data_IF_064822625322
#
_entry.id   IF_064822625322
#
_cell.length_a   1.000
_cell.length_b   1.000
_cell.length_c   1.000
_cell.angle_alpha   90.00
_cell.angle_beta   90.00
_cell.angle_gamma   90.00
#
_symmetry.space_group_name_H-M   'P 1'
#
loop_
_entity.id
_entity.type
_entity.pdbx_description
1 polymer ?
#
# COMPACT_ATOMS: atom_id res chain seq x y z
N UNK A 1 -15.53 -6.88 24.37
CA UNK A 1 -16.57 -6.79 23.37
C UNK A 1 -15.39 -6.38 22.28
N UNK A 2 -16.02 -6.60 21.35
CA UNK A 2 -15.22 -6.68 19.62
C UNK A 2 -14.92 -5.16 19.60
N UNK A 3 -13.84 -4.70 19.30
CA UNK A 3 -13.50 -3.09 18.26
C UNK A 3 -12.48 -3.54 17.79
N UNK A 4 -12.03 -4.09 16.70
CA UNK A 4 -12.11 -3.65 15.32
C UNK A 4 -11.78 -4.06 14.50
N UNK A 5 -12.94 -4.32 13.83
CA UNK A 5 -12.85 -4.39 12.08
C UNK A 5 -13.43 -3.48 10.99
N UNK A 6 -12.10 -2.86 10.84
CA UNK A 6 -12.01 -1.98 10.02
C UNK A 6 -12.35 -2.25 9.12
N UNK A 7 -13.03 -1.14 7.63
CA UNK A 7 -14.29 -1.35 6.33
C UNK A 7 -12.88 -1.61 5.69
N UNK A 8 -12.66 -2.24 4.46
CA UNK A 8 -11.94 -2.23 3.55
C UNK A 8 -11.62 -1.26 3.21
N UNK A 9 -12.45 -0.01 2.88
CA UNK A 9 -12.59 1.15 2.77
C UNK A 9 -11.74 2.01 3.65
N UNK A 10 -11.62 1.56 4.82
CA UNK A 10 -10.92 2.65 5.90
C UNK A 10 -9.41 1.92 5.90
N UNK A 11 -9.30 0.67 5.78
CA UNK A 11 -7.77 0.05 5.57
C UNK A 11 -7.13 0.73 4.34
N UNK A 12 -7.90 0.91 3.18
CA UNK A 12 -7.52 1.22 1.77
C UNK A 12 -7.37 2.65 2.14
N UNK A 13 -8.21 3.72 2.50
CA UNK A 13 -7.94 5.38 2.97
C UNK A 13 -6.99 5.52 3.75
N UNK A 14 -6.45 4.52 5.33
CA UNK A 14 -5.56 4.53 6.09
C UNK A 14 -3.69 4.36 5.19
N UNK A 15 -3.56 3.06 4.21
CA UNK A 15 -3.17 2.78 3.77
C UNK A 15 -2.28 4.16 2.79
N UNK A 16 -3.18 4.65 1.69
CA UNK A 16 -2.95 5.67 1.02
C UNK A 16 -2.75 7.24 2.04
N UNK A 17 -3.28 7.64 2.93
CA UNK A 17 -2.67 8.58 3.95
C UNK A 17 -1.54 8.46 4.44
N UNK A 18 -0.88 6.88 5.16
CA UNK A 18 0.33 6.55 5.39
C UNK A 18 1.01 6.96 4.92
N UNK A 19 1.07 6.88 3.33
CA UNK A 19 1.55 6.92 1.91
C UNK A 19 2.10 8.25 2.01
N UNK A 20 1.08 9.37 1.90
CA UNK A 20 0.91 10.86 1.76
C UNK A 20 1.66 11.20 3.01
N UNK A 21 2.09 10.70 3.84
CA UNK A 21 2.23 11.66 5.68
C UNK A 21 3.98 11.14 5.59
N UNK A 22 4.12 9.88 5.10
CA UNK A 22 5.63 9.10 5.38
C UNK A 22 5.88 8.50 6.23
N UNK A 23 4.55 7.96 6.58
CA UNK A 23 4.19 7.02 7.86
C UNK A 23 5.23 5.23 7.77
N UNK A 24 6.05 5.41 6.70
CA UNK A 24 6.11 4.04 6.71
C UNK A 24 6.43 2.50 7.72
N UNK A 25 6.13 2.93 8.77
CA UNK A 25 6.11 1.66 9.54
C UNK A 25 4.44 1.55 9.75
N UNK A 26 3.68 2.44 9.20
CA UNK A 26 2.35 2.12 9.15
C UNK A 26 1.79 1.58 7.94
N UNK A 27 2.45 2.11 6.96
CA UNK A 27 2.74 1.17 5.68
C UNK A 27 2.52 -0.25 5.81
N UNK A 28 3.82 -0.27 6.19
CA UNK A 28 4.78 -2.28 6.42
C UNK A 28 3.45 -2.83 7.34
N UNK A 29 3.00 -2.04 8.66
CA UNK A 29 1.96 -2.85 9.42
C UNK A 29 0.31 -3.13 8.41
N UNK A 30 -0.05 -2.78 7.57
CA UNK A 30 -0.97 -2.21 6.74
C UNK A 30 -1.17 -3.08 6.01
N UNK A 31 0.14 -4.05 5.54
CA UNK A 31 0.10 -4.96 4.61
C UNK A 31 0.49 -6.52 5.16
N UNK A 32 -0.75 -6.88 4.09
CA UNK A 32 -0.46 -8.33 4.72
C UNK A 32 0.60 -9.26 4.69
N UNK A 33 0.46 -11.03 4.78
CA UNK A 33 2.00 -11.36 4.67
C UNK A 33 2.23 -11.45 3.48
N UNK A 34 1.54 -11.95 2.20
CA UNK A 34 1.58 -11.48 0.75
C UNK A 34 2.08 -10.41 0.25
N UNK A 35 1.62 -9.16 0.80
CA UNK A 35 2.53 -8.04 0.36
C UNK A 35 3.58 -8.00 0.99
N UNK A 36 3.78 -8.21 2.34
CA UNK A 36 5.17 -7.92 2.41
C UNK A 36 6.08 -8.86 2.33
N UNK A 37 5.74 -10.33 1.47
CA UNK A 37 6.74 -10.98 0.87
C UNK A 37 6.92 -10.54 -0.62
N UNK A 38 5.62 -9.74 -1.16
CA UNK A 38 6.22 -9.17 -2.61
C UNK A 38 7.05 -7.76 -2.56
N UNK A 39 6.52 -6.97 -1.38
CA UNK A 39 7.48 -6.05 -1.42
C UNK A 39 9.05 -6.64 -1.25
N UNK A 40 9.62 -7.36 -0.49
CA UNK A 40 10.90 -7.78 -0.03
C UNK A 40 11.26 -8.43 -1.37
N UNK A 41 10.41 -9.08 -2.10
CA UNK A 41 10.54 -10.11 -3.54
C UNK A 41 11.38 -8.63 -4.52
N UNK A 42 10.59 -7.58 -4.76
CA UNK A 42 10.69 -6.77 -5.70
C UNK A 42 11.87 -5.93 -4.63
N UNK A 43 12.23 -5.45 -3.45
CA UNK A 43 13.73 -4.80 -2.54
C UNK A 43 14.56 -6.18 -3.37
N UNK A 44 15.08 -7.52 -3.34
CA UNK A 44 15.47 -8.28 -3.66
C UNK A 44 15.79 -7.81 -4.95
N UNK A 45 15.02 -8.13 -6.06
CA UNK A 45 15.09 -7.75 -7.65
C UNK A 45 15.76 -6.47 -7.43
N UNK A 46 15.92 -5.48 -7.02
CA UNK A 46 16.39 -3.97 -6.91
C UNK A 46 17.19 -3.96 -6.18
N UNK A 47 18.32 -4.79 -5.85
CA UNK A 47 19.61 -5.07 -4.96
C UNK A 47 19.62 -5.07 -3.87
N UNK A 48 18.34 -5.21 -2.71
CA UNK A 48 18.38 -5.78 -1.64
C UNK A 48 19.67 -6.65 -1.20
N UNK A 49 20.10 -7.07 -0.41
CA UNK A 49 20.93 -8.40 0.32
C UNK A 49 19.64 -9.11 1.07
N UNK A 50 20.19 -10.49 -0.15
CA UNK A 50 19.95 -11.37 0.52
C UNK A 50 19.65 -12.00 1.93
N UNK A 51 20.43 -12.00 2.89
CA UNK A 51 20.31 -11.80 4.24
C UNK A 51 19.68 -10.92 4.85
N UNK A 52 19.71 -9.60 5.03
CA UNK A 52 19.10 -8.67 5.23
C UNK A 52 17.62 -9.06 4.84
N UNK A 53 16.95 -9.33 3.42
CA UNK A 53 15.47 -10.03 3.08
C UNK A 53 15.58 -11.45 3.66
N UNK A 54 16.04 -12.12 4.56
CA UNK A 54 15.55 -12.90 5.05
C UNK A 54 15.22 -13.00 6.08
N UNK A 55 16.60 -11.62 6.74
CA UNK A 55 15.98 -11.52 8.04
C UNK A 55 14.65 -10.41 8.23
N UNK A 56 14.34 -9.67 7.64
CA UNK A 56 12.90 -8.75 7.72
C UNK A 56 12.19 -9.96 7.41
N UNK A 57 12.10 -11.00 6.30
CA UNK A 57 10.79 -12.07 5.94
C UNK A 57 10.47 -12.73 7.61
N UNK A 58 11.50 -13.10 8.16
CA UNK A 58 11.71 -13.66 9.45
C UNK A 58 11.60 -12.96 10.78
N UNK A 59 11.26 -11.54 10.87
CA UNK A 59 11.30 -10.51 12.04
C UNK A 59 12.47 -10.84 12.92
N UNK A 60 13.58 -11.10 12.09
CA UNK A 60 14.58 -10.54 13.20
C UNK A 60 16.07 -9.87 12.87
N UNK A 61 15.41 -9.06 12.03
CA UNK A 61 16.18 -7.56 11.02
C UNK A 61 16.13 -6.93 12.17
N UNK A 62 17.69 -6.22 12.33
CA UNK A 62 17.75 -5.14 13.41
C UNK A 62 16.79 -4.29 13.13
N UNK A 63 16.55 -2.97 14.07
CA UNK A 63 15.58 -2.02 13.88
C UNK A 63 16.28 -0.94 12.75
N UNK A 64 17.45 -1.19 12.71
CA UNK A 64 18.25 -0.22 11.45
C UNK A 64 17.96 -0.42 10.10
N UNK A 65 18.42 -1.81 10.26
CA UNK A 65 18.26 -2.26 8.91
C UNK A 65 16.51 -2.43 8.07
N UNK A 66 15.59 -2.77 9.25
CA UNK A 66 14.44 -2.87 9.07
C UNK A 66 13.79 -1.39 8.69
N UNK A 67 14.45 -0.22 9.22
CA UNK A 67 13.91 1.60 9.38
C UNK A 67 14.34 1.75 7.72
N UNK A 68 15.28 1.45 7.45
CA UNK A 68 15.81 1.88 6.32
C UNK A 68 14.94 1.39 4.81
N UNK A 69 14.87 -0.07 4.87
CA UNK A 69 14.28 -0.88 4.01
C UNK A 69 12.72 -0.05 4.00
N UNK A 70 12.23 -0.41 4.89
CA UNK A 70 11.03 0.79 4.65
C UNK A 70 10.82 1.67 4.43
N UNK A 71 11.48 2.93 4.64
CA UNK A 71 11.93 4.09 4.01
C UNK A 71 11.94 3.74 2.43
N UNK A 72 12.88 2.60 1.78
CA UNK A 72 12.92 2.37 0.54
C UNK A 72 11.53 2.27 -0.28
N UNK A 73 11.16 1.44 0.26
CA UNK A 73 9.72 0.87 0.27
C UNK A 73 8.46 1.86 0.14
N UNK A 74 8.76 3.19 0.93
CA UNK A 74 7.75 3.98 1.44
C UNK A 74 8.35 5.19 -0.46
N UNK A 75 9.37 5.14 -0.48
CA UNK A 75 9.98 5.74 -1.53
C UNK A 75 9.57 5.57 -2.88
N UNK A 76 9.37 3.85 -2.56
CA UNK A 76 8.84 2.91 -4.24
C UNK A 76 7.68 3.64 -4.30
N UNK A 77 6.49 3.36 -3.57
CA UNK A 77 5.39 3.34 -3.16
C UNK A 77 5.19 5.09 -4.35
N UNK A 78 5.49 5.91 -3.52
CA UNK A 78 5.13 7.46 -3.89
C UNK A 78 5.92 7.50 -5.37
N UNK A 79 6.78 7.42 -5.75
CA UNK A 79 7.31 7.11 -7.08
C UNK A 79 6.16 6.26 -7.88
N UNK A 80 5.98 5.81 -7.37
CA UNK A 80 5.22 4.47 -8.63
C UNK A 80 3.60 5.61 -8.43
N UNK A 81 2.90 5.74 -7.80
CA UNK A 81 2.42 7.17 -7.59
C UNK A 81 2.29 8.74 -8.27
N UNK A 82 3.60 9.24 -8.55
CA UNK A 82 4.19 10.06 -8.87
C UNK A 82 3.36 11.14 -10.09
N UNK A 83 2.27 10.24 -10.62
CA UNK A 83 1.56 10.74 -12.27
C UNK A 83 0.40 11.91 -11.11
N UNK A 84 0.14 11.61 -9.90
CA UNK A 84 -0.92 12.13 -9.06
C UNK A 84 -0.19 12.99 -7.99
N UNK A 85 -0.65 13.74 -7.06
CA UNK A 85 -0.57 14.29 -6.11
C UNK A 85 -1.39 13.05 -4.99
N UNK A 86 -0.22 12.46 -4.30
CA UNK A 86 -0.80 11.94 -3.21
C UNK A 86 -1.13 12.39 -2.10
N UNK A 87 -1.22 13.36 -1.95
CA UNK A 87 -2.09 13.79 -0.78
C UNK A 87 -3.19 14.21 -1.13
N UNK A 88 -3.77 14.30 -2.43
CA UNK A 88 -4.82 14.46 -2.62
C UNK A 88 -6.03 13.22 -3.37
N UNK A 89 -5.10 12.34 -2.97
CA UNK A 89 -5.72 10.68 -3.49
C UNK A 89 -6.91 10.31 -2.07
N UNK A 90 -7.90 10.02 -2.84
CA UNK A 90 -9.21 9.80 -2.09
C UNK A 90 -9.73 8.02 -3.02
N UNK A 91 -10.31 7.24 -1.84
CA UNK A 91 -10.88 6.10 -2.12
C UNK A 91 -12.37 6.40 -2.32
N UNK A 92 -12.99 6.22 -3.73
CA UNK A 92 -14.27 6.15 -4.08
C UNK A 92 -15.08 5.11 -4.40
N UNK A 93 -14.74 4.24 -4.11
CA UNK A 93 -15.35 2.98 -4.35
C UNK A 93 -14.65 1.42 -3.95
N UNK A 94 -15.22 0.73 -3.68
CA UNK A 94 -14.72 -0.46 -2.63
C UNK A 94 -15.19 -1.52 -2.77
N UNK A 95 -14.91 -2.56 -4.29
CA UNK A 95 -15.91 -3.73 -4.95
C UNK A 95 -15.16 -4.72 -3.51
N UNK A 96 -16.24 -5.32 -2.58
CA UNK A 96 -15.96 -6.52 -1.74
C UNK A 96 -16.91 -7.28 -2.14
N UNK A 97 -15.57 -8.65 -2.20
CA UNK A 97 -16.52 -9.84 -2.31
C UNK A 97 -15.47 -10.86 -0.69
N UNK A 98 -16.18 -12.37 -0.77
CA UNK A 98 -15.82 -12.97 0.77
C UNK A 98 -15.09 -12.08 1.25
N UNK A 99 -13.81 -12.46 0.85
CA UNK A 99 -12.61 -12.44 1.43
C UNK A 99 -11.70 -11.46 0.61
N UNK A 100 -12.17 -10.72 -0.50
CA UNK A 100 -11.14 -9.92 -1.60
C UNK A 100 -11.96 -8.41 -1.45
N UNK A 101 -11.15 -7.18 -1.36
CA UNK A 101 -11.88 -6.38 -1.90
C UNK A 101 -10.73 -5.47 -2.61
N UNK A 102 -11.08 -4.45 -3.74
CA UNK A 102 -10.79 -4.08 -4.43
C UNK A 102 -10.87 -2.30 -4.20
N UNK A 103 -10.15 -1.87 -3.81
CA UNK A 103 -10.43 -0.25 -3.77
C UNK A 103 -9.91 0.61 -4.60
N UNK A 104 -10.35 1.49 -5.42
CA UNK A 104 -10.43 2.45 -6.51
C UNK A 104 -9.73 3.71 -6.04
N UNK A 105 -8.65 4.24 -6.42
CA UNK A 105 -8.23 5.07 -5.92
C UNK A 105 -8.21 6.56 -7.14
N UNK A 106 -8.55 8.13 -6.90
CA UNK A 106 -8.68 8.94 -7.72
C UNK A 106 -7.97 9.97 -6.94
N UNK A 107 -7.75 10.97 -7.64
CA UNK A 107 -7.25 12.60 -7.68
C UNK A 107 -8.10 12.96 -8.34
N UNK A 108 -8.19 14.81 -7.09
CA UNK A 108 -8.83 15.50 -8.12
C UNK A 108 -8.47 16.31 -9.25
N UNK A 109 -9.01 16.57 -10.20
CA UNK A 109 -8.35 17.26 -11.65
C UNK A 109 -9.09 18.21 -11.35
N UNK A 110 -7.63 19.38 -12.24
CA UNK A 110 -7.71 20.82 -11.93
C UNK A 110 -8.22 21.25 -13.63
N UNK A 111 -8.51 20.40 -13.94
CA UNK A 111 -8.47 20.56 -16.07
C UNK A 111 -10.06 20.51 -16.03
N UNK A 112 -10.27 21.81 -16.33
CA UNK A 112 -11.98 21.91 -16.83
C UNK A 112 -12.60 20.68 -17.15
N UNK A 113 -13.88 20.48 -17.13
CA UNK A 113 -14.57 19.37 -17.76
C UNK A 113 -13.93 18.11 -17.34
N UNK A 114 -13.03 18.07 -16.72
CA UNK A 114 -12.66 16.46 -15.33
C UNK A 114 -12.82 16.64 -14.49
N UNK A 115 -13.36 15.75 -13.73
CA UNK A 115 -14.05 16.16 -12.21
C UNK A 115 -12.69 15.39 -11.76
N UNK A 116 -11.99 14.16 -12.20
CA UNK A 116 -10.83 13.47 -11.31
C UNK A 116 -10.07 12.67 -12.24
N UNK A 117 -8.82 12.36 -11.83
CA UNK A 117 -8.13 11.08 -12.88
C UNK A 117 -8.02 9.53 -12.09
N UNK A 118 -7.91 9.02 -12.25
CA UNK A 118 -7.73 7.43 -12.05
C UNK A 118 -6.37 7.40 -11.44
N UNK A 119 -5.77 7.05 -10.70
CA UNK A 119 -4.79 7.41 -9.51
C UNK A 119 -4.28 5.34 -9.57
N UNK A 120 -5.06 4.82 -9.05
CA UNK A 120 -4.49 3.56 -9.39
C UNK A 120 -5.87 2.56 -8.81
N UNK A 121 -5.17 1.73 -8.33
CA UNK A 121 -6.79 0.31 -6.91
C UNK A 121 -5.73 0.03 -6.08
N UNK A 122 -5.84 -0.47 -4.85
CA UNK A 122 -5.69 -0.88 -3.82
C UNK A 122 -6.29 -2.52 -3.58
N UNK A 123 -5.35 -3.48 -3.36
CA UNK A 123 -5.98 -5.08 -3.84
C UNK A 123 -5.64 -5.55 -1.99
N UNK A 124 -7.09 -5.84 -1.22
CA UNK A 124 -6.84 -6.52 -0.15
C UNK A 124 -7.08 -7.64 0.38
N UNK A 125 -6.73 -8.33 0.89
CA UNK A 125 -7.80 -9.49 1.32
C UNK A 125 -8.18 -9.57 3.09
N UNK A 126 -9.04 -10.15 3.12
CA UNK A 126 -9.58 -10.73 4.69
C UNK A 126 -8.65 -11.97 5.29
N UNK A 127 -7.92 -12.23 6.55
CA UNK A 127 -7.67 -13.17 7.00
C UNK A 127 -9.14 -14.01 7.89
N UNK A 128 -8.85 -15.14 8.36
CA UNK A 128 -9.85 -15.75 8.79
C UNK A 128 -10.40 -15.18 9.94
N UNK A 129 -9.75 -14.42 10.31
CA UNK A 129 -10.92 -13.37 11.40
C UNK A 129 -11.45 -12.47 11.10
N UNK A 130 -11.75 -11.97 9.85
CA UNK A 130 -12.18 -11.06 8.57
C UNK A 130 -11.80 -9.69 9.24
N UNK A 131 -10.46 -9.84 9.47
CA UNK A 131 -9.63 -8.50 9.40
C UNK A 131 -8.82 -8.27 7.92
N UNK A 132 -9.25 -7.08 7.23
CA UNK A 132 -8.44 -6.56 6.47
C UNK A 132 -7.09 -6.05 5.85
N UNK A 133 -6.42 -6.65 5.26
CA UNK A 133 -5.04 -6.40 4.89
C UNK A 133 -4.83 -6.02 2.88
N UNK A 134 -3.51 -5.22 3.39
CA UNK A 134 -3.32 -4.96 1.78
C UNK A 134 -2.26 -5.96 0.67
N UNK A 135 -2.76 -6.57 0.12
CA UNK A 135 -1.70 -7.19 -0.87
C UNK A 135 -0.75 -6.90 -1.60
N UNK A 136 -1.05 -5.52 -2.36
CA UNK A 136 -0.76 -4.84 -3.59
C UNK A 136 -1.42 -3.44 -4.01
N UNK A 137 -0.52 -2.25 -4.28
CA UNK A 137 -0.96 -1.15 -5.06
C UNK A 137 -0.73 -1.33 -6.21
N UNK A 138 -1.56 -1.06 -7.21
CA UNK A 138 -1.77 -1.17 -8.45
C UNK A 138 -2.10 0.61 -9.13
N UNK A 139 -1.01 1.22 -9.23
CA UNK A 139 -0.93 2.60 -10.25
C UNK A 139 -1.56 2.19 -11.14
N UNK A 140 -1.78 3.54 -11.44
CA UNK A 140 -2.52 3.89 -13.25
C UNK A 140 -1.70 4.10 -13.61
N UNK A 141 -0.50 3.10 -14.51
CA UNK A 141 0.82 3.96 -15.08
C UNK A 141 -0.17 4.87 -16.24
N UNK A 142 0.57 5.99 -16.48
CA UNK A 142 0.25 6.67 -17.28
C UNK A 142 1.11 5.65 -18.67
N UNK A 143 0.27 5.52 -19.65
CA UNK A 143 0.95 4.78 -20.90
C UNK A 143 2.00 5.94 -21.42
N UNK A 144 2.96 4.93 -22.42
CA UNK A 144 4.15 6.15 -23.28
C UNK A 144 2.85 6.83 -24.24
#
# INVERSE_FOLDING_TARGET
MNSDRSAPVDVAARFVEAIAWGEHTVVWELLSPTGRSTAVSVALARGLDRVIASRIVDNVADPAELDEFLRRLLHGLRRDLRSVDVAEIKVVACDVDDRSAIAHLITPSTIPGTDAWAAGRVVMAADDAGRWAIDRLEPVIAGP
#
